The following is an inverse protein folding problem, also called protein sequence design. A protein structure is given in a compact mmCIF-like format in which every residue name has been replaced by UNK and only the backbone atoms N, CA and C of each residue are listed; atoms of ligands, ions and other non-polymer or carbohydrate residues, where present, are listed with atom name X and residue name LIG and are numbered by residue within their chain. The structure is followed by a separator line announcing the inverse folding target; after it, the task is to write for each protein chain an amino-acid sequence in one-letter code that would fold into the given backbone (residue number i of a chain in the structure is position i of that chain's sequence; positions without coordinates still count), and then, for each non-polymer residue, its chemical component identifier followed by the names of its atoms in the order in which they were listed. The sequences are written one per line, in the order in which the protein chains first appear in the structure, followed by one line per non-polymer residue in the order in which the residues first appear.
data_IF_308168400821
#
_entry.id   IF_308168400821
#
_cell.length_a   1.000
_cell.length_b   1.000
_cell.length_c   1.000
_cell.angle_alpha   90.00
_cell.angle_beta   90.00
_cell.angle_gamma   90.00
#
_symmetry.space_group_name_H-M   'P 1'
#
loop_
_entity.id
_entity.type
_entity.pdbx_description
1 polymer ?
#
# COMPACT_ATOMS: atom_id res chain seq x y z
N UNK A 1 -13.66 -29.16 20.39
CA UNK A 1 -12.72 -28.11 19.69
C UNK A 1 -13.64 -26.59 19.73
N UNK A 2 -12.81 -25.66 20.21
CA UNK A 2 -12.94 -24.30 20.24
C UNK A 2 -13.20 -23.84 18.89
N UNK A 3 -13.77 -23.63 17.92
CA UNK A 3 -14.17 -22.47 17.05
C UNK A 3 -13.35 -21.38 17.31
N UNK A 4 -12.22 -21.47 16.75
CA UNK A 4 -11.95 -20.16 17.02
C UNK A 4 -12.09 -19.16 15.65
N UNK A 5 -13.48 -18.33 16.25
CA UNK A 5 -14.08 -17.28 14.94
C UNK A 5 -12.88 -16.55 14.82
N UNK A 6 -12.21 -16.47 13.92
CA UNK A 6 -11.28 -15.53 13.54
C UNK A 6 -12.36 -14.72 12.58
N UNK A 7 -12.37 -13.31 13.14
CA UNK A 7 -13.20 -12.50 13.01
C UNK A 7 -12.27 -12.00 11.66
N UNK A 8 -12.44 -12.59 10.29
CA UNK A 8 -11.76 -11.71 9.20
C UNK A 8 -12.40 -10.24 8.96
N UNK A 9 -11.99 -8.90 9.17
CA UNK A 9 -12.64 -8.11 9.16
C UNK A 9 -12.94 -7.90 7.57
N UNK A 10 -14.51 -7.07 7.61
CA UNK A 10 -14.91 -7.29 6.36
C UNK A 10 -14.24 -6.11 5.38
N UNK A 11 -14.05 -6.92 3.90
CA UNK A 11 -13.30 -6.32 2.93
C UNK A 11 -13.83 -4.63 2.24
N UNK A 12 -14.70 -4.03 2.91
CA UNK A 12 -14.81 -2.43 2.73
C UNK A 12 -14.28 -1.96 4.10
N UNK A 13 -13.87 -2.52 5.53
CA UNK A 13 -13.24 -1.92 6.48
C UNK A 13 -11.62 -2.31 6.45
N UNK A 14 -10.85 -2.98 5.76
CA UNK A 14 -9.76 -3.25 5.60
C UNK A 14 -9.62 -1.69 4.37
N UNK A 15 -10.02 -2.13 3.28
CA UNK A 15 -9.91 -0.93 2.40
C UNK A 15 -10.05 0.82 3.20
N UNK A 16 -10.94 0.79 3.82
CA UNK A 16 -10.93 2.35 4.36
C UNK A 16 -9.72 1.68 5.78
N UNK A 17 -9.56 0.97 6.38
CA UNK A 17 -7.91 1.57 6.87
C UNK A 17 -6.80 1.28 5.92
N UNK A 18 -6.83 0.99 4.91
CA UNK A 18 -5.65 1.02 3.95
C UNK A 18 -5.98 2.51 3.46
N UNK A 19 -7.06 3.07 3.35
CA UNK A 19 -7.08 4.40 2.93
C UNK A 19 -6.77 5.49 3.68
N UNK A 20 -6.81 5.45 5.03
CA UNK A 20 -6.38 6.46 6.52
C UNK A 20 -5.25 6.07 6.09
N UNK A 21 -4.74 5.03 6.51
CA UNK A 21 -3.10 4.90 6.38
C UNK A 21 -2.21 5.55 5.42
N UNK A 22 -2.29 5.16 4.36
CA UNK A 22 -2.34 5.55 3.03
C UNK A 22 -1.76 7.15 3.29
N UNK A 23 -3.39 8.02 3.34
CA UNK A 23 -3.25 9.56 3.78
C UNK A 23 -2.14 9.60 4.88
N UNK A 24 -2.22 9.17 6.19
CA UNK A 24 -1.37 9.73 7.24
C UNK A 24 0.28 9.67 6.62
N UNK A 25 0.45 8.46 6.12
CA UNK A 25 1.79 8.03 5.42
C UNK A 25 2.31 9.10 4.50
N UNK A 26 1.69 9.71 2.98
CA UNK A 26 1.24 10.14 2.54
C UNK A 26 1.73 11.86 2.78
N UNK A 27 1.11 12.13 3.90
CA UNK A 27 1.38 13.71 4.54
C UNK A 27 2.63 13.06 5.41
N UNK A 28 2.99 12.27 6.35
CA UNK A 28 4.46 12.32 6.74
C UNK A 28 5.45 12.08 6.08
N UNK A 29 5.48 11.39 5.09
CA UNK A 29 6.79 11.16 3.99
C UNK A 29 6.80 12.29 2.79
N UNK A 30 5.85 13.02 2.34
CA UNK A 30 6.23 13.66 1.28
C UNK A 30 5.41 13.46 -0.09
N UNK A 31 4.83 11.93 0.11
CA UNK A 31 4.77 11.32 -1.00
C UNK A 31 2.67 11.26 -1.40
N UNK A 32 2.91 10.83 -2.21
CA UNK A 32 1.24 10.82 -2.88
C UNK A 32 0.67 9.99 -2.16
N UNK A 33 -0.77 10.03 -1.85
CA UNK A 33 -1.65 9.21 -1.00
C UNK A 33 -1.74 7.89 -2.30
N UNK A 34 -1.90 7.59 -3.82
CA UNK A 34 -1.69 6.33 -4.49
C UNK A 34 -0.39 5.72 -4.29
N UNK A 35 1.15 6.29 -3.77
CA UNK A 35 2.25 5.92 -4.28
C UNK A 35 2.11 5.04 -2.48
N UNK A 36 1.64 6.08 -1.45
CA UNK A 36 1.64 5.18 -0.20
C UNK A 36 0.15 3.95 0.03
N UNK A 37 -0.48 3.81 -0.93
CA UNK A 37 -1.34 3.45 -0.99
C UNK A 37 -0.68 1.77 -1.72
N UNK A 38 -0.65 1.90 -2.67
CA UNK A 38 0.02 0.44 -3.78
C UNK A 38 1.42 0.44 -2.66
N UNK A 39 2.39 0.93 -2.11
CA UNK A 39 3.26 0.26 -0.85
C UNK A 39 2.84 -0.48 0.15
N UNK A 40 1.53 0.23 0.77
CA UNK A 40 0.88 -0.47 1.43
C UNK A 40 -0.23 -1.69 1.36
N UNK A 41 -0.45 -1.72 0.09
CA UNK A 41 -1.27 -3.00 -0.75
C UNK A 41 0.03 -4.35 -0.89
N UNK A 42 1.00 -3.71 -1.15
CA UNK A 42 2.56 -4.72 -1.54
C UNK A 42 2.38 -5.03 -0.08
N UNK A 43 2.47 -4.98 1.04
CA UNK A 43 3.00 -4.99 2.41
C UNK A 43 4.31 -4.25 2.91
N UNK A 44 4.86 -3.20 2.28
CA UNK A 44 5.66 -2.79 2.08
C UNK A 44 5.40 -1.36 2.79
N UNK A 45 6.62 -0.84 3.86
CA UNK A 45 6.46 1.02 4.72
C UNK A 45 6.41 1.83 3.46
N UNK A 46 5.68 2.88 3.68
CA UNK A 46 6.03 3.59 2.67
C UNK A 46 6.61 4.96 3.02
N UNK A 47 8.44 4.43 2.77
CA UNK A 47 9.00 5.16 2.83
C UNK A 47 9.78 5.86 2.03
N UNK A 48 10.47 6.73 1.54
CA UNK A 48 11.07 7.58 0.15
C UNK A 48 12.11 6.51 -0.64
N UNK A 49 12.63 5.59 -0.15
CA UNK A 49 13.41 4.62 -0.75
C UNK A 49 12.19 3.49 -0.94
N UNK A 50 11.64 3.03 -1.08
CA UNK A 50 10.01 2.35 -1.22
C UNK A 50 9.55 3.15 -2.14
N UNK A 51 9.06 3.97 -2.07
CA UNK A 51 8.22 4.91 -3.17
C UNK A 51 9.15 4.87 -4.88
N UNK A 52 10.53 5.35 -4.51
CA UNK A 52 11.32 5.53 -5.21
C UNK A 52 11.78 4.46 -6.16
N UNK A 53 11.99 2.98 -5.06
CA UNK A 53 12.16 1.52 -6.06
C UNK A 53 10.41 1.43 -6.99
N UNK A 54 9.65 1.47 -5.78
CA UNK A 54 8.39 1.41 -6.70
C UNK A 54 8.05 1.93 -8.06
N UNK A 55 8.71 3.31 -8.11
CA UNK A 55 8.35 4.23 -9.20
C UNK A 55 9.48 3.77 -10.34
N UNK A 56 10.33 3.30 -9.85
CA UNK A 56 11.60 2.55 -11.19
C UNK A 56 10.82 1.15 -11.56
N UNK A 57 10.31 0.32 -10.73
CA UNK A 57 9.72 -0.83 -11.41
C UNK A 57 8.51 -0.67 -12.40
N UNK A 58 7.54 0.20 -12.24
CA UNK A 58 6.76 0.90 -12.86
C UNK A 58 7.56 1.55 -14.16
N UNK A 59 8.45 1.95 -13.91
CA UNK A 59 8.97 2.68 -15.76
C UNK A 59 10.00 1.41 -16.21
N UNK A 60 10.56 0.31 -15.47
CA UNK A 60 10.75 -0.40 -16.22
C UNK A 60 9.83 -1.76 -16.49
N UNK A 61 8.86 -2.14 -16.26
CA UNK A 61 7.97 -2.78 -16.44
C UNK A 61 7.04 -2.44 -17.69
N UNK A 62 6.75 -0.99 -18.04
CA UNK A 62 6.39 -0.05 -19.04
C UNK A 62 7.15 -0.16 -20.74
N UNK A 63 8.26 -1.00 -19.99
CA UNK A 63 9.42 -0.69 -21.40
C UNK A 63 9.66 -2.27 -21.82
N UNK A 64 9.59 -2.88 -20.52
CA UNK A 64 9.34 -4.55 -20.89
C UNK A 64 7.91 -5.17 -21.65
N UNK A 65 7.09 -4.33 -21.34
CA UNK A 65 5.74 -4.48 -22.25
C UNK A 65 5.92 -3.91 -23.61
N UNK A 66 6.84 -3.28 -24.05
CA UNK A 66 7.05 -2.71 -25.53
C UNK A 66 7.81 -3.91 -26.81
#
# INVERSE_FOLDING_TARGET
MKSINVLTPDLNEAENIINIVARVAAKRRGMSISTAKSLLMLGTEPTHENALLFARQQTNKSMEDV
#
